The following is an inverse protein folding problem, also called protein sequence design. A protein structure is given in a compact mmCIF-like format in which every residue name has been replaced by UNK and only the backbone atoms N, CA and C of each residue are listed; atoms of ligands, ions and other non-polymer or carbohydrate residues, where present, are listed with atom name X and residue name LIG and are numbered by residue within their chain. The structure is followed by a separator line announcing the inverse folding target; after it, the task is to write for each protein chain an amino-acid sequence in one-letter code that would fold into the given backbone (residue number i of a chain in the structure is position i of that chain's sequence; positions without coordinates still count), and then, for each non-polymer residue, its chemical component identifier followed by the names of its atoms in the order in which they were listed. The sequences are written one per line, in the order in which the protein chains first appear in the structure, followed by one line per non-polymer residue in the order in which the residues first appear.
data_IF_036663206264
#
_entry.id   IF_036663206264
#
_cell.length_a   1.000
_cell.length_b   1.000
_cell.length_c   1.000
_cell.angle_alpha   90.00
_cell.angle_beta   90.00
_cell.angle_gamma   90.00
#
_symmetry.space_group_name_H-M   'P 1'
#
loop_
_entity.id
_entity.type
_entity.pdbx_description
1 polymer ?
#
# COMPACT_ATOMS: atom_id res chain seq x y z
N UNK A 1 -5.04 -10.07 -31.07
CA UNK A 1 -5.42 -10.82 -29.82
C UNK A 1 -4.70 -10.01 -28.33
N UNK A 2 -6.17 -9.14 -27.90
CA UNK A 2 -5.30 -8.16 -26.95
C UNK A 2 -6.48 -8.24 -25.77
N UNK A 3 -6.70 -9.15 -25.28
CA UNK A 3 -6.91 -10.04 -24.17
C UNK A 3 -6.28 -9.41 -22.75
N UNK A 4 -5.23 -8.66 -22.74
CA UNK A 4 -3.43 -9.18 -21.71
C UNK A 4 -3.97 -7.99 -20.72
N UNK A 5 -4.78 -6.58 -21.64
CA UNK A 5 -4.21 -5.08 -21.60
C UNK A 5 -5.25 -5.52 -19.94
N UNK A 6 -6.59 -5.09 -20.03
CA UNK A 6 -7.39 -5.16 -19.00
C UNK A 6 -7.54 -6.01 -17.52
N UNK A 7 -6.82 -7.11 -17.60
CA UNK A 7 -6.61 -8.14 -16.40
C UNK A 7 -5.15 -7.85 -15.88
N UNK A 8 -4.08 -7.44 -17.03
CA UNK A 8 -3.04 -6.71 -16.04
C UNK A 8 -3.22 -5.21 -15.16
N UNK A 9 -4.15 -4.42 -15.74
CA UNK A 9 -4.37 -3.27 -15.17
C UNK A 9 -5.26 -3.52 -14.05
N UNK A 10 -6.17 -4.41 -14.09
CA UNK A 10 -6.90 -4.98 -12.69
C UNK A 10 -6.20 -5.38 -11.67
N UNK A 11 -5.25 -6.20 -11.79
CA UNK A 11 -4.12 -7.02 -11.28
C UNK A 11 -3.22 -6.05 -10.35
N UNK A 12 -3.17 -5.11 -11.01
CA UNK A 12 -2.25 -3.68 -10.82
C UNK A 12 -2.79 -3.00 -9.72
N UNK A 13 -4.47 -2.72 -9.46
CA UNK A 13 -5.48 -2.09 -9.14
C UNK A 13 -5.25 -2.50 -7.45
N UNK A 14 -5.29 -4.08 -7.60
CA UNK A 14 -5.63 -5.02 -6.62
C UNK A 14 -4.92 -4.93 -5.75
N UNK A 15 -3.94 -4.90 -6.14
CA UNK A 15 -2.34 -4.80 -5.51
C UNK A 15 -1.68 -3.69 -4.41
N UNK A 16 -1.98 -2.42 -5.39
CA UNK A 16 -2.24 -1.50 -4.60
C UNK A 16 -3.27 -1.38 -3.82
N UNK A 17 -4.26 -1.76 -3.77
CA UNK A 17 -5.49 -1.68 -2.83
C UNK A 17 -5.13 -2.95 -1.75
N UNK A 18 -4.32 -3.71 -2.05
CA UNK A 18 -4.12 -4.94 -1.12
C UNK A 18 -2.81 -4.15 -0.28
N UNK A 19 -2.08 -3.58 -0.69
CA UNK A 19 -0.67 -2.50 -0.09
C UNK A 19 -1.44 -1.53 1.05
N UNK A 20 -2.63 -1.05 0.85
CA UNK A 20 -3.24 0.18 1.20
C UNK A 20 -3.88 -0.51 2.75
N UNK A 21 -4.25 -1.58 2.16
CA UNK A 21 -5.10 -2.68 3.59
C UNK A 21 -3.96 -3.02 4.28
N UNK A 22 -2.76 -3.35 3.86
CA UNK A 22 -1.34 -3.37 4.62
C UNK A 22 -0.85 -2.61 5.51
N UNK A 23 -1.02 -1.08 5.04
CA UNK A 23 -0.55 0.23 5.50
C UNK A 23 -1.36 0.57 6.61
N UNK A 24 -3.02 0.07 6.67
CA UNK A 24 -4.00 0.67 7.54
C UNK A 24 -3.77 -0.42 8.68
N UNK A 25 -3.13 -1.49 8.26
CA UNK A 25 -3.17 -2.80 9.25
C UNK A 25 -1.93 -2.50 10.39
N UNK A 26 -0.59 -2.10 9.64
CA UNK A 26 0.26 -1.70 10.35
C UNK A 26 0.04 -0.33 11.05
N UNK A 27 -0.84 0.94 10.66
CA UNK A 27 -0.97 1.51 11.43
C UNK A 27 -1.77 1.68 12.69
N UNK A 28 -2.92 0.72 12.52
CA UNK A 28 -4.09 -0.40 13.53
C UNK A 28 -3.17 -0.93 14.44
N UNK A 29 -1.83 -1.63 14.22
CA UNK A 29 -0.92 -2.35 15.05
C UNK A 29 -0.52 -1.20 16.33
N UNK A 30 0.45 -0.28 15.26
CA UNK A 30 0.71 1.06 16.52
C UNK A 30 -0.08 1.44 17.37
N UNK A 31 -1.71 1.70 17.14
CA UNK A 31 -2.24 2.31 17.96
C UNK A 31 -2.78 0.91 19.01
N UNK A 32 -2.59 0.01 18.60
CA UNK A 32 -2.65 -1.02 19.86
C UNK A 32 -1.74 -1.10 20.93
N UNK A 33 -0.50 -1.13 19.99
CA UNK A 33 0.92 -1.19 20.58
C UNK A 33 0.66 -0.02 21.74
N UNK A 34 0.55 1.43 21.54
CA UNK A 34 0.13 2.61 22.23
C UNK A 34 -0.78 1.99 23.22
N UNK A 35 -2.10 1.62 23.26
CA UNK A 35 -3.39 1.05 23.93
C UNK A 35 -2.43 0.11 25.00
N UNK A 36 -1.81 -1.18 24.69
CA UNK A 36 -1.39 -1.50 25.55
C UNK A 36 -0.37 -1.03 26.77
N UNK A 37 0.35 -0.37 26.08
CA UNK A 37 1.41 0.46 27.17
C UNK A 37 0.42 1.16 28.12
N UNK A 38 -0.65 2.29 27.62
CA UNK A 38 -1.36 2.47 28.58
C UNK A 38 -2.00 1.85 29.45
N UNK A 39 -2.53 0.60 28.97
CA UNK A 39 -3.50 -0.35 30.04
C UNK A 39 -2.40 -0.84 30.72
N UNK A 40 -0.86 -0.89 30.73
CA UNK A 40 -0.40 -1.43 31.93
C UNK A 40 0.23 -0.18 32.81
N UNK A 41 0.46 0.84 32.18
CA UNK A 41 0.70 2.02 32.70
C UNK A 41 -0.82 2.32 34.57
N UNK A 42 -1.74 2.45 33.19
CA UNK A 42 -2.66 2.09 34.30
C UNK A 42 -3.01 1.33 35.81
N UNK A 43 -2.09 0.13 35.52
CA UNK A 43 -1.96 -0.72 36.11
C UNK A 43 -3.56 -1.60 36.50
N UNK A 44 -3.95 -2.05 34.95
CA UNK A 44 -5.34 -2.54 34.09
C UNK A 44 -4.47 -3.85 33.90
N UNK A 45 -3.21 -4.17 33.72
CA UNK A 45 -2.65 -5.21 33.44
C UNK A 45 -1.23 -5.32 34.17
N UNK A 46 -1.27 -6.79 34.27
CA UNK A 46 -0.43 -7.08 35.20
C UNK A 46 1.35 -6.85 34.57
N UNK A 47 2.65 -6.24 34.78
CA UNK A 47 3.99 -6.01 33.83
C UNK A 47 3.71 -7.37 32.77
N UNK A 48 3.85 -8.90 33.21
CA UNK A 48 4.61 -9.94 32.49
C UNK A 48 3.31 -10.00 31.95
N UNK A 49 1.58 -9.68 31.83
CA UNK A 49 0.77 -9.84 31.04
C UNK A 49 0.97 -8.38 29.92
N UNK A 50 1.20 -7.42 30.18
CA UNK A 50 1.79 -6.37 29.58
C UNK A 50 2.45 -6.73 28.40
N UNK A 51 4.13 -7.23 28.89
CA UNK A 51 5.15 -7.75 28.07
C UNK A 51 5.10 -8.64 26.98
N UNK A 52 4.10 -9.79 27.33
CA UNK A 52 3.65 -11.02 26.66
C UNK A 52 2.88 -10.50 24.77
N UNK A 53 1.76 -9.05 25.76
CA UNK A 53 1.14 -8.69 24.84
C UNK A 53 1.80 -7.72 23.85
N UNK A 54 2.53 -6.93 24.50
CA UNK A 54 3.37 -5.71 23.21
C UNK A 54 4.32 -6.97 22.79
N UNK A 55 4.69 -7.90 22.91
CA UNK A 55 5.79 -8.77 21.97
C UNK A 55 4.59 -9.79 20.96
N UNK A 56 3.46 -10.19 21.54
CA UNK A 56 2.72 -10.69 20.38
C UNK A 56 2.37 -10.06 19.47
N UNK A 57 1.59 -8.31 19.50
CA UNK A 57 1.86 -6.97 18.50
C UNK A 57 3.23 -6.70 17.92
N UNK A 58 4.36 -6.61 18.57
CA UNK A 58 5.53 -6.51 17.61
C UNK A 58 5.54 -7.43 16.88
N UNK A 59 5.99 -8.95 16.76
CA UNK A 59 5.78 -9.85 16.17
C UNK A 59 4.75 -9.74 14.69
N UNK A 60 3.34 -9.41 15.34
CA UNK A 60 2.57 -9.13 14.35
C UNK A 60 2.87 -8.09 13.04
N UNK A 61 3.32 -7.15 13.74
CA UNK A 61 4.18 -5.40 13.22
C UNK A 61 4.77 -6.01 12.18
N UNK A 62 5.67 -7.09 12.83
CA UNK A 62 7.40 -7.06 12.09
C UNK A 62 6.79 -8.04 10.67
N UNK A 63 5.69 -9.06 10.99
CA UNK A 63 5.46 -9.75 9.74
C UNK A 63 4.59 -8.44 8.46
N UNK A 64 3.59 -7.80 9.39
CA UNK A 64 2.77 -6.90 8.12
C UNK A 64 3.89 -6.31 7.55
N UNK A 65 4.79 -5.85 7.88
CA UNK A 65 6.32 -4.98 7.29
C UNK A 65 6.61 -5.85 6.29
N UNK A 66 6.88 -7.22 6.81
CA UNK A 66 7.55 -8.07 5.48
C UNK A 66 6.62 -8.25 4.17
N UNK A 67 5.75 -8.24 4.73
CA UNK A 67 4.20 -7.90 3.76
C UNK A 67 4.48 -7.23 2.95
N UNK A 68 4.72 -5.98 3.23
CA UNK A 68 4.57 -4.82 2.60
C UNK A 68 5.76 -4.78 1.48
N UNK A 69 6.89 -5.21 2.44
CA UNK A 69 8.44 -5.33 1.26
C UNK A 69 8.08 -6.49 0.47
N UNK A 70 7.53 -7.30 0.49
CA UNK A 70 6.96 -8.93 -0.54
C UNK A 70 5.81 -7.61 -1.66
N UNK A 71 4.88 -6.73 -1.16
CA UNK A 71 3.94 -6.23 -2.40
C UNK A 71 5.25 -5.35 -2.88
N UNK A 72 6.03 -4.76 -2.42
CA UNK A 72 6.69 -3.47 -3.40
C UNK A 72 7.38 -4.63 -4.29
N UNK A 73 7.96 -5.56 -4.32
CA UNK A 73 8.63 -6.63 -5.30
C UNK A 73 7.36 -7.04 -6.05
N UNK A 74 6.48 -7.24 -5.41
CA UNK A 74 5.13 -7.57 -6.53
C UNK A 74 4.59 -6.62 -7.68
N UNK A 75 4.66 -5.00 -7.03
CA UNK A 75 5.13 -3.64 -8.26
C UNK A 75 5.88 -4.05 -8.76
N UNK A 76 6.88 -4.21 -8.82
CA UNK A 76 8.11 -4.07 -9.56
C UNK A 76 8.07 -5.13 -11.03
N UNK A 77 7.89 -6.41 -10.51
CA UNK A 77 7.25 -7.57 -10.78
C UNK A 77 6.49 -7.17 -11.56
N UNK A 78 5.49 -6.85 -11.89
CA UNK A 78 4.21 -6.21 -12.52
C UNK A 78 5.31 -5.12 -13.73
N UNK A 79 5.55 -4.24 -13.39
CA UNK A 79 5.78 -2.83 -13.78
C UNK A 79 6.83 -3.96 -15.44
N UNK A 80 7.46 -4.74 -14.44
CA UNK A 80 8.77 -5.67 -15.23
C UNK A 80 8.13 -6.42 -16.54
N UNK A 81 6.95 -7.05 -16.54
CA UNK A 81 6.43 -7.98 -17.11
C UNK A 81 5.31 -6.91 -18.43
N UNK A 82 4.63 -5.89 -17.73
CA UNK A 82 4.30 -4.87 -18.50
C UNK A 82 4.96 -4.35 -19.86
N UNK A 83 6.11 -3.64 -19.37
CA UNK A 83 7.49 -3.44 -19.76
C UNK A 83 7.39 -4.05 -21.08
N UNK A 84 7.64 -5.43 -21.09
CA UNK A 84 8.22 -6.63 -22.25
C UNK A 84 7.02 -6.59 -23.23
N UNK A 85 5.56 -6.53 -22.60
CA UNK A 85 4.04 -6.69 -23.42
C UNK A 85 3.78 -5.35 -24.25
N UNK A 86 4.83 -4.40 -24.35
CA UNK A 86 4.19 -3.29 -24.43
C UNK A 86 3.02 -2.44 -24.17
N UNK A 87 2.86 -2.70 -22.65
CA UNK A 87 1.61 -1.86 -22.11
C UNK A 87 2.15 -0.69 -21.43
N UNK A 88 1.44 0.26 -21.31
CA UNK A 88 1.69 1.55 -20.81
C UNK A 88 2.02 1.38 -19.43
N UNK A 89 3.13 1.52 -18.54
CA UNK A 89 3.51 0.96 -17.37
C UNK A 89 3.39 1.83 -16.38
N UNK A 90 3.11 3.27 -16.47
CA UNK A 90 2.58 3.92 -15.71
C UNK A 90 1.71 3.75 -14.47
N UNK A 91 0.96 2.93 -14.69
CA UNK A 91 -0.07 1.98 -14.10
C UNK A 91 0.28 0.99 -12.83
N UNK A 92 1.90 0.63 -13.45
CA UNK A 92 1.59 -0.57 -12.71
C UNK A 92 3.22 -0.43 -11.25
N UNK A 93 3.92 0.99 -11.61
CA UNK A 93 5.03 1.22 -10.02
C UNK A 93 4.74 1.66 -9.03
N UNK A 94 5.12 2.18 -8.18
CA UNK A 94 5.03 1.91 -6.60
C UNK A 94 3.86 4.00 -6.15
N UNK A 95 3.69 4.37 -7.44
CA UNK A 95 3.63 5.85 -7.80
C UNK A 95 2.46 5.80 -8.74
N UNK A 96 0.75 5.76 -8.08
CA UNK A 96 0.15 6.38 -9.01
C UNK A 96 -0.02 7.48 -9.28
N UNK A 97 0.66 7.48 -11.04
CA UNK A 97 0.04 9.40 -11.01
C UNK A 97 -1.37 9.57 -11.53
N UNK A 98 -2.18 10.44 -10.96
CA UNK A 98 -3.38 10.78 -11.15
C UNK A 98 -3.45 11.28 -12.86
N UNK A 99 -4.57 10.82 -13.30
CA UNK A 99 -4.95 10.38 -14.78
C UNK A 99 -4.37 11.90 -15.47
N UNK A 100 -3.36 12.34 -16.33
CA UNK A 100 -3.22 12.92 -17.50
C UNK A 100 -4.39 14.00 -18.16
N UNK A 101 -5.05 13.90 -17.51
CA UNK A 101 -6.26 14.94 -18.33
C UNK A 101 -7.14 15.87 -17.45
N UNK A 102 -5.88 16.58 -17.29
CA UNK A 102 -6.41 18.50 -16.67
C UNK A 102 -5.42 19.01 -17.30
N UNK A 103 -4.63 19.14 -18.15
CA UNK A 103 -3.64 20.35 -18.59
C UNK A 103 -4.16 20.09 -19.98
N UNK A 104 -4.54 20.92 -20.72
CA UNK A 104 -4.85 20.89 -22.18
C UNK A 104 -6.23 20.83 -23.06
N UNK A 105 -7.11 21.18 -22.46
CA UNK A 105 -8.11 21.04 -23.63
C UNK A 105 -9.08 22.83 -23.10
N UNK A 106 -8.50 23.89 -23.90
CA UNK A 106 -9.40 25.27 -24.23
C UNK A 106 -9.42 26.27 -23.64
N UNK A 107 -8.62 27.20 -23.60
CA UNK A 107 -8.94 28.42 -24.47
C UNK A 107 -8.22 29.19 -24.69
N UNK A 108 -8.77 30.60 -25.43
CA UNK A 108 -8.43 30.70 -27.21
C UNK A 108 -7.42 32.21 -27.42
N UNK A 109 -7.10 32.19 -28.56
CA UNK A 109 -6.47 33.13 -29.22
C UNK A 109 -7.43 34.70 -29.23
N UNK A 110 -6.81 35.11 -28.72
CA UNK A 110 -7.89 36.83 -28.76
C UNK A 110 -6.41 37.85 -29.48
N UNK A 111 -6.83 37.39 -31.39
CA UNK A 111 -5.85 38.66 -32.12
C UNK A 111 -6.70 39.96 -31.64
N UNK A 112 -6.13 41.36 -32.49
CA UNK A 112 -6.13 42.19 -32.84
C UNK A 112 -6.95 43.06 -32.17
#
# INVERSE_FOLDING_TARGET
MSGGGPAVATLASDLHAYEKLLQTLFAKGGELSTSAILAQIGRNVSPVAGHQVLAAISNAQLLTSSALGHVAEAHRMLEVLGRKLGIDVEAFGDVLKPPSSAIGADQPRLGG
#
